data_IF_346743916701
#
_entry.id   IF_346743916701
#
_cell.length_a   1.000
_cell.length_b   1.000
_cell.length_c   1.000
_cell.angle_alpha   90.00
_cell.angle_beta   90.00
_cell.angle_gamma   90.00
#
_symmetry.space_group_name_H-M   'P 1'
#
loop_
_entity.id
_entity.type
_entity.pdbx_description
1 polymer ?
#
# COMPACT_ATOMS: atom_id res chain seq x y z
N UNK A 1 -17.80 -4.38 -12.05
CA UNK A 1 -16.56 -3.99 -11.06
C UNK A 1 -14.92 -4.61 -12.24
N UNK A 2 -15.43 -5.33 -13.08
CA UNK A 2 -14.46 -5.75 -14.00
C UNK A 2 -13.24 -4.68 -14.83
N UNK A 3 -13.81 -3.43 -15.06
CA UNK A 3 -12.92 -2.58 -15.48
C UNK A 3 -11.83 -1.45 -14.84
N UNK A 4 -11.98 -1.70 -13.46
CA UNK A 4 -10.69 -1.28 -13.13
C UNK A 4 -10.36 -1.87 -12.70
N UNK A 5 -10.10 -3.39 -12.10
CA UNK A 5 -9.03 -4.42 -12.50
C UNK A 5 -8.29 -4.06 -13.50
N UNK A 6 -9.10 -4.12 -15.04
CA UNK A 6 -8.09 -4.81 -16.24
C UNK A 6 -7.69 -3.47 -16.18
N UNK A 7 -7.64 -2.47 -16.10
CA UNK A 7 -7.37 -0.91 -16.24
C UNK A 7 -5.68 -1.11 -15.02
N UNK A 8 -5.96 -1.69 -13.88
CA UNK A 8 -4.49 -1.46 -13.06
C UNK A 8 -3.79 -2.66 -13.68
N UNK A 9 -4.18 -4.11 -14.39
CA UNK A 9 -3.58 -4.80 -15.07
C UNK A 9 -2.72 -4.50 -16.09
N UNK A 10 -3.51 -3.89 -17.20
CA UNK A 10 -2.78 -3.18 -18.26
C UNK A 10 -1.76 -1.99 -18.04
N UNK A 11 -2.11 -1.32 -16.48
CA UNK A 11 -0.88 -0.06 -16.06
C UNK A 11 0.10 -0.89 -15.68
N UNK A 12 0.18 -2.51 -14.98
CA UNK A 12 0.96 -3.35 -13.98
C UNK A 12 1.76 -4.01 -15.13
N UNK A 13 1.38 -4.45 -16.33
CA UNK A 13 1.72 -4.60 -17.85
C UNK A 13 3.13 -3.73 -17.89
N UNK A 14 2.99 -2.71 -18.55
CA UNK A 14 3.60 -1.38 -18.98
C UNK A 14 4.59 -1.01 -17.92
N UNK A 15 4.46 -1.30 -16.99
CA UNK A 15 5.79 -0.80 -15.51
C UNK A 15 6.39 -2.14 -15.98
N UNK A 16 6.03 -3.43 -16.00
CA UNK A 16 6.94 -4.75 -16.12
C UNK A 16 7.95 -4.31 -17.43
N UNK A 17 7.17 -3.97 -18.50
CA UNK A 17 7.96 -4.23 -19.73
C UNK A 17 8.82 -2.96 -19.84
N UNK A 18 8.68 -1.55 -19.00
CA UNK A 18 9.48 -0.89 -19.12
C UNK A 18 10.63 -1.14 -18.43
N UNK A 19 10.73 -2.14 -17.04
CA UNK A 19 12.10 -3.08 -16.24
C UNK A 19 12.66 -3.27 -16.96
N UNK A 20 13.98 -3.08 -17.01
CA UNK A 20 15.06 -3.62 -17.55
C UNK A 20 15.82 -5.22 -16.44
N UNK A 21 14.72 -5.90 -16.68
CA UNK A 21 14.73 -7.31 -16.14
C UNK A 21 14.61 -8.56 -17.66
N UNK A 22 15.19 -9.64 -17.09
CA UNK A 22 15.09 -10.82 -18.00
C UNK A 22 13.54 -11.80 -18.24
N UNK A 23 13.03 -11.67 -19.20
CA UNK A 23 12.10 -11.92 -19.65
C UNK A 23 10.94 -12.98 -18.74
N UNK A 24 11.65 -14.07 -18.11
CA UNK A 24 11.28 -15.12 -17.10
C UNK A 24 11.07 -14.33 -16.15
N UNK A 25 12.09 -13.51 -15.50
CA UNK A 25 11.81 -12.50 -13.94
C UNK A 25 10.65 -11.39 -14.17
N UNK A 26 9.88 -11.11 -15.25
CA UNK A 26 9.54 -10.12 -16.07
C UNK A 26 7.37 -11.69 -15.84
N UNK A 27 8.05 -12.11 -16.42
CA UNK A 27 7.10 -13.58 -16.23
C UNK A 27 6.30 -13.52 -14.84
N UNK A 28 7.50 -13.99 -13.92
CA UNK A 28 7.32 -13.95 -12.44
C UNK A 28 6.51 -13.28 -11.67
N UNK A 29 7.11 -11.58 -11.76
CA UNK A 29 6.75 -10.55 -11.54
C UNK A 29 4.80 -10.26 -11.70
N UNK A 30 4.81 -10.17 -12.75
CA UNK A 30 3.60 -10.30 -13.27
C UNK A 30 2.47 -11.37 -12.85
N UNK A 31 2.99 -12.52 -13.09
CA UNK A 31 2.19 -13.64 -12.10
C UNK A 31 2.29 -13.35 -10.10
N UNK A 32 3.51 -12.61 -9.91
CA UNK A 32 2.85 -12.51 -8.43
C UNK A 32 2.47 -11.64 -8.06
N UNK A 33 2.35 -10.11 -9.33
CA UNK A 33 1.35 -9.22 -9.52
C UNK A 33 0.02 -9.59 -9.14
N UNK A 34 -0.44 -10.54 -10.77
CA UNK A 34 -1.39 -11.39 -10.50
C UNK A 34 -2.16 -12.12 -9.62
N UNK A 35 -1.40 -12.44 -8.79
CA UNK A 35 -1.88 -13.84 -7.16
C UNK A 35 -2.25 -12.57 -6.36
N UNK A 36 -1.82 -11.41 -6.18
CA UNK A 36 -1.74 -10.25 -5.53
C UNK A 36 -2.80 -9.26 -5.56
N UNK A 37 -3.11 -9.64 -7.13
CA UNK A 37 -4.89 -8.78 -6.83
C UNK A 37 -5.64 -9.41 -7.62
N UNK A 38 -5.93 -10.63 -7.64
CA UNK A 38 -6.71 -12.30 -7.05
C UNK A 38 -6.79 -11.99 -5.53
N UNK A 39 -5.87 -11.31 -5.08
CA UNK A 39 -6.45 -11.88 -2.93
C UNK A 39 -6.48 -10.67 -2.35
N UNK A 40 -6.14 -9.43 -2.95
CA UNK A 40 -6.37 -8.00 -2.33
C UNK A 40 -7.37 -7.15 -3.06
N UNK A 41 -7.90 -7.69 -4.37
CA UNK A 41 -8.67 -6.55 -4.82
C UNK A 41 -10.13 -6.39 -3.84
N UNK A 42 -10.95 -8.05 -3.56
CA UNK A 42 -12.19 -7.85 -2.42
C UNK A 42 -11.86 -7.15 -1.52
N UNK A 43 -11.11 -7.64 -0.62
CA UNK A 43 -10.83 -7.09 0.96
C UNK A 43 -10.21 -5.09 0.68
N UNK A 44 -9.91 -4.53 -0.25
CA UNK A 44 -9.57 -3.08 -0.21
C UNK A 44 -11.04 -2.60 -0.43
N UNK A 45 -11.88 -3.46 -1.52
CA UNK A 45 -13.30 -2.74 -1.20
C UNK A 45 -13.84 -3.08 -0.44
N UNK A 46 -13.81 -3.64 0.33
CA UNK A 46 -14.55 -3.96 1.45
C UNK A 46 -13.50 -2.68 2.63
N UNK A 47 -12.86 -2.88 2.44
CA UNK A 47 -11.27 -1.43 3.89
C UNK A 47 -12.58 0.24 3.22
N UNK A 48 -13.04 0.07 2.13
CA UNK A 48 -13.35 1.51 1.89
C UNK A 48 -14.81 1.36 2.04
N UNK A 49 -15.72 0.39 1.81
CA UNK A 49 -16.88 0.28 2.42
C UNK A 49 -17.35 0.06 4.23
N UNK A 50 -16.54 -0.35 4.28
CA UNK A 50 -15.90 -0.50 6.03
C UNK A 50 -15.71 1.37 6.82
N UNK A 51 -15.08 1.59 6.50
CA UNK A 51 -14.30 2.77 5.86
C UNK A 51 -15.58 4.23 6.35
N UNK A 52 -16.65 4.12 5.17
CA UNK A 52 -17.54 4.73 5.18
C UNK A 52 -18.47 4.46 6.27
N UNK A 53 -18.57 3.48 6.59
CA UNK A 53 -19.69 3.10 7.56
C UNK A 53 -19.67 3.84 9.11
N UNK A 54 -18.27 3.49 9.52
CA UNK A 54 -17.21 4.05 10.65
C UNK A 54 -17.31 5.80 10.25
N UNK A 55 -17.24 5.94 9.26
CA UNK A 55 -17.38 7.74 9.43
C UNK A 55 -19.00 8.35 9.29
N UNK A 56 -19.91 7.47 8.82
CA UNK A 56 -21.04 7.29 9.03
C UNK A 56 -21.73 7.44 10.38
N UNK A 57 -21.43 6.53 11.45
CA UNK A 57 -21.43 6.23 12.49
C UNK A 57 -20.88 7.35 13.21
N UNK A 58 -19.76 8.06 13.18
CA UNK A 58 -19.31 8.97 13.94
C UNK A 58 -19.69 10.20 13.52
N UNK A 59 -20.64 10.50 12.13
CA UNK A 59 -21.31 11.51 12.14
C UNK A 59 -22.94 11.52 12.68
N UNK A 60 -23.16 10.26 12.80
CA UNK A 60 -24.45 9.86 14.00
C UNK A 60 -24.06 10.65 15.43
N UNK A 61 -23.28 10.72 15.48
CA UNK A 61 -22.30 10.55 17.24
C UNK A 61 -22.27 12.28 17.55
N UNK A 62 -21.98 12.86 16.06
CA UNK A 62 -21.44 14.23 16.33
C UNK A 62 -22.19 14.96 17.15
N UNK A 63 -21.21 15.95 18.17
CA UNK A 63 -21.75 16.76 19.39
C UNK A 63 -22.40 18.10 18.82
N UNK A 64 -22.14 18.72 17.25
CA UNK A 64 -23.04 19.71 17.16
C UNK A 64 -22.88 19.15 15.23
N UNK A 65 -23.57 19.96 14.79
CA UNK A 65 -23.99 20.27 13.32
C UNK A 65 -23.26 20.59 12.39
N UNK A 66 -21.78 21.28 12.84
CA UNK A 66 -21.00 21.56 12.02
C UNK A 66 -19.68 20.36 11.93
N UNK A 67 -19.53 19.68 13.17
CA UNK A 67 -18.80 18.93 12.89
C UNK A 67 -19.54 17.20 12.29
N UNK A 68 -20.88 16.94 12.43
CA UNK A 68 -21.47 16.17 11.44
C UNK A 68 -21.66 17.11 10.20
N UNK A 69 -21.57 17.88 9.55
CA UNK A 69 -21.52 17.98 8.19
C UNK A 69 -19.91 17.82 7.38
N UNK A 70 -19.45 18.40 8.37
CA UNK A 70 -18.07 18.33 7.61
C UNK A 70 -17.03 16.74 7.72
N UNK A 71 -17.96 15.63 8.77
CA UNK A 71 -18.12 14.16 8.30
C UNK A 71 -19.13 13.87 6.82
N UNK A 72 -19.96 14.28 6.89
CA UNK A 72 -21.00 13.80 5.98
C UNK A 72 -20.01 14.04 3.91
N UNK A 73 -19.50 15.30 4.31
CA UNK A 73 -18.31 16.05 3.43
C UNK A 73 -17.41 15.00 2.87
N UNK A 74 -16.31 14.40 3.79
CA UNK A 74 -15.63 13.79 4.21
C UNK A 74 -16.29 12.17 3.41
N UNK A 75 -17.23 11.56 4.21
CA UNK A 75 -18.10 10.35 3.50
C UNK A 75 -18.15 10.95 1.88
N UNK A 76 -18.98 11.79 1.14
CA UNK A 76 -18.95 12.29 -0.15
C UNK A 76 -17.82 12.38 -0.63
N UNK A 77 -16.41 12.75 -0.69
CA UNK A 77 -15.59 12.85 -1.23
C UNK A 77 -14.84 11.52 -1.16
N UNK A 78 -14.96 10.42 -0.07
CA UNK A 78 -14.59 8.97 -0.18
C UNK A 78 -15.50 8.28 -1.27
N UNK A 79 -16.63 8.28 -1.09
CA UNK A 79 -17.30 7.79 -2.35
C UNK A 79 -17.04 8.28 -3.71
N UNK A 80 -16.50 9.19 -4.07
CA UNK A 80 -15.84 9.84 -5.62
C UNK A 80 -14.58 8.41 -5.75
N UNK A 81 -13.49 8.21 -5.01
CA UNK A 81 -12.87 7.40 -5.09
C UNK A 81 -13.00 6.41 -4.46
N UNK A 82 -13.45 5.43 -3.89
CA UNK A 82 -13.99 4.27 -3.22
C UNK A 82 -13.57 2.85 -4.65
N UNK A 83 -14.31 3.11 -5.67
CA UNK A 83 -14.22 2.19 -6.40
C UNK A 83 -12.57 2.14 -7.32
N UNK A 84 -12.03 3.42 -7.37
CA UNK A 84 -10.24 3.27 -7.43
C UNK A 84 -9.09 3.01 -6.95
N UNK A 85 -9.85 2.95 -5.39
CA UNK A 85 -8.66 2.77 -4.36
C UNK A 85 -8.15 1.31 -4.55
N UNK A 86 -8.82 0.26 -5.07
CA UNK A 86 -8.11 -0.76 -5.36
C UNK A 86 -7.11 -0.71 -6.40
N UNK A 87 -7.49 -0.04 -7.31
CA UNK A 87 -6.55 -0.10 -8.43
C UNK A 87 -5.00 0.47 -8.33
N UNK A 88 -5.28 1.92 -7.30
CA UNK A 88 -4.23 2.65 -7.19
C UNK A 88 -3.24 1.59 -6.38
N UNK A 89 -3.42 1.04 -5.15
CA UNK A 89 -2.65 0.51 -4.20
C UNK A 89 -2.20 -0.70 -5.12
N UNK A 90 -2.93 -1.40 -6.42
CA UNK A 90 -1.91 -2.70 -7.16
C UNK A 90 -1.15 -1.81 -7.85
N UNK A 91 -1.47 -1.03 -8.50
CA UNK A 91 -0.67 0.23 -9.64
C UNK A 91 0.95 0.38 -8.96
N UNK A 92 0.74 0.46 -7.17
CA UNK A 92 1.63 1.12 -6.13
C UNK A 92 2.87 -0.08 -6.43
N UNK A 93 1.65 -1.18 -5.70
CA UNK A 93 2.31 -2.59 -5.76
C UNK A 93 3.01 -2.91 -6.81
N UNK A 94 2.58 -3.06 -8.22
CA UNK A 94 3.30 -3.09 -9.35
C UNK A 94 4.39 -1.77 -9.86
N UNK A 95 4.41 -1.41 -9.40
CA UNK A 95 5.55 -0.49 -9.01
C UNK A 95 6.56 -0.47 -8.26
N UNK A 96 6.63 -0.86 -7.39
CA UNK A 96 7.40 -1.51 -6.40
C UNK A 96 7.89 -3.03 -6.71
N UNK A 97 7.37 -3.25 -7.45
CA UNK A 97 8.01 -4.78 -7.97
C UNK A 97 8.58 -4.95 -9.27
N UNK A 98 8.64 -3.70 -9.85
CA UNK A 98 8.62 -3.25 -11.27
C UNK A 98 10.52 -2.71 -10.46
N UNK A 99 10.82 -1.62 -9.88
CA UNK A 99 11.50 -1.74 -9.58
C UNK A 99 12.90 -2.66 -8.63
N UNK A 100 12.34 -3.73 -8.53
CA UNK A 100 12.82 -4.98 -7.98
C UNK A 100 14.40 -4.81 -8.21
N UNK A 101 14.93 -4.99 -9.13
CA UNK A 101 16.10 -4.64 -9.63
C UNK A 101 17.21 -3.69 -9.24
N UNK A 102 16.32 -2.40 -8.96
CA UNK A 102 17.40 -1.11 -8.89
C UNK A 102 17.91 -1.61 -7.47
N UNK A 103 19.38 -0.51 -7.15
CA UNK A 103 19.99 -1.07 -6.39
C UNK A 103 18.74 0.26 -5.01
N UNK A 104 19.01 -0.61 -3.66
CA UNK A 104 18.34 -0.03 -2.75
C UNK A 104 18.65 1.62 -2.57
N UNK A 105 17.89 2.51 -2.53
CA UNK A 105 18.53 3.88 -2.52
C UNK A 105 19.42 3.88 -1.08
N UNK A 106 20.42 4.28 -0.90
CA UNK A 106 21.21 4.25 0.30
C UNK A 106 20.37 4.32 1.50
N UNK A 107 20.50 3.73 1.92
CA UNK A 107 19.39 3.30 3.58
C UNK A 107 19.89 5.12 4.03
N UNK A 108 19.14 6.23 4.36
CA UNK A 108 18.77 7.07 4.92
C UNK A 108 18.44 6.36 6.59
N UNK A 109 20.16 6.12 6.59
CA UNK A 109 20.07 5.66 8.04
C UNK A 109 19.32 6.10 9.34
N UNK A 110 18.53 5.87 9.84
CA UNK A 110 17.06 5.66 10.15
C UNK A 110 17.77 7.31 10.86
N UNK A 111 17.50 8.42 10.36
CA UNK A 111 18.28 9.62 10.96
C UNK A 111 17.78 9.85 11.42
N UNK A 112 17.60 10.33 12.82
CA UNK A 112 17.86 11.18 14.24
C UNK A 112 17.87 12.47 13.72
N UNK A 113 17.64 12.78 12.42
CA UNK A 113 17.08 13.96 11.60
C UNK A 113 15.70 14.17 12.34
N UNK A 114 15.62 14.88 13.20
CA UNK A 114 14.38 15.64 13.53
C UNK A 114 13.90 16.47 12.27
N UNK A 115 12.97 16.02 11.79
CA UNK A 115 12.36 16.27 10.51
C UNK A 115 12.36 17.85 10.64
N UNK A 116 13.19 18.45 9.51
CA UNK A 116 12.83 19.75 9.38
C UNK A 116 11.90 20.03 9.55
N UNK A 117 11.34 20.95 10.87
CA UNK A 117 10.34 21.12 11.37
C UNK A 117 9.12 21.91 10.39
N UNK A 118 8.21 20.76 9.99
CA UNK A 118 7.19 21.08 9.15
C UNK A 118 6.16 20.80 10.34
N UNK A 119 5.09 21.29 10.69
CA UNK A 119 3.90 20.55 11.60
C UNK A 119 3.46 19.25 10.89
N UNK A 120 4.16 18.19 11.33
CA UNK A 120 2.66 17.19 10.98
C UNK A 120 2.27 17.17 12.23
N UNK A 121 0.74 16.66 11.78
CA UNK A 121 0.18 16.92 12.56
C UNK A 121 0.37 15.41 13.85
N UNK A 122 -0.16 15.53 14.83
CA UNK A 122 -0.49 14.24 15.96
C UNK A 122 -1.01 13.05 15.34
N UNK A 123 -1.75 13.37 14.55
CA UNK A 123 -2.73 12.19 13.93
C UNK A 123 -1.39 11.40 12.63
N UNK A 124 -0.71 12.32 11.87
CA UNK A 124 0.23 11.51 11.47
C UNK A 124 1.13 10.68 11.83
N UNK A 125 1.59 10.99 12.86
CA UNK A 125 2.77 10.12 13.84
C UNK A 125 2.07 9.08 14.22
N UNK A 126 0.70 9.16 15.08
CA UNK A 126 -0.30 7.83 15.13
C UNK A 126 -0.46 6.93 14.25
N UNK A 127 -0.84 7.51 13.17
CA UNK A 127 -1.03 6.81 11.77
C UNK A 127 0.10 5.91 11.22
N UNK A 128 1.27 6.46 11.42
CA UNK A 128 2.73 5.77 11.01
C UNK A 128 2.80 4.52 11.98
N UNK A 129 2.51 5.18 13.41
CA UNK A 129 3.32 4.05 14.30
C UNK A 129 2.30 2.62 14.24
N UNK A 130 0.86 2.90 13.90
CA UNK A 130 -0.12 2.48 14.03
C UNK A 130 0.26 1.21 12.90
N UNK A 131 0.57 1.59 11.90
CA UNK A 131 0.77 1.08 10.36
C UNK A 131 2.13 0.43 10.76
N UNK A 132 2.92 0.52 11.23
CA UNK A 132 4.70 -0.17 11.25
C UNK A 132 4.20 -1.31 12.54
N UNK A 133 3.13 -1.31 13.78
CA UNK A 133 2.87 -2.04 14.61
C UNK A 133 2.08 -3.12 13.76
N UNK A 134 1.16 -2.92 12.96
CA UNK A 134 0.21 -4.06 12.03
C UNK A 134 1.48 -4.85 11.54
N UNK A 135 2.25 -4.04 10.37
CA UNK A 135 3.41 -4.72 9.85
C UNK A 135 4.25 -5.54 10.46
N UNK A 136 4.63 -4.83 11.47
CA UNK A 136 5.47 -6.36 13.10
C UNK A 136 4.74 -7.29 12.99
N UNK A 137 3.67 -7.13 13.35
CA UNK A 137 2.83 -8.43 13.81
C UNK A 137 2.39 -9.37 12.51
N UNK A 138 2.30 -9.03 11.35
CA UNK A 138 1.72 -9.79 10.69
C UNK A 138 2.78 -10.26 10.17
N UNK A 139 4.30 -10.04 9.91
CA UNK A 139 5.25 -10.19 9.62
C UNK A 139 5.70 -11.32 10.42
N UNK A 140 5.71 -11.10 12.17
CA UNK A 140 5.97 -12.22 13.07
C UNK A 140 5.12 -13.37 12.77
N UNK A 141 3.73 -13.39 12.38
CA UNK A 141 3.02 -14.71 12.44
C UNK A 141 3.28 -15.16 10.90
N UNK A 142 3.84 -14.35 10.07
CA UNK A 142 4.47 -15.17 7.91
C UNK A 142 6.13 -15.56 8.31
N UNK A 143 6.70 -15.21 9.52
CA UNK A 143 8.08 -15.04 9.04
C UNK A 143 8.82 -16.12 8.70
N UNK A 144 8.86 -17.26 8.62
CA UNK A 144 9.40 -18.43 8.11
C UNK A 144 9.11 -18.00 6.24
N UNK A 145 7.62 -17.74 6.21
CA UNK A 145 7.23 -17.71 4.74
C UNK A 145 8.14 -16.62 4.20
N UNK A 146 8.03 -15.32 4.76
CA UNK A 146 8.89 -14.18 4.44
C UNK A 146 9.99 -14.11 4.30
N UNK A 147 11.23 -15.08 5.38
CA UNK A 147 12.21 -15.69 4.87
C UNK A 147 12.54 -15.92 3.55
N UNK A 148 11.98 -16.96 3.16
CA UNK A 148 12.40 -17.85 2.34
C UNK A 148 11.59 -17.12 0.58
N UNK A 149 10.38 -15.96 0.91
CA UNK A 149 10.37 -14.88 -0.29
C UNK A 149 11.12 -14.19 -0.16
N UNK A 150 11.92 -13.98 0.37
CA UNK A 150 13.05 -13.21 0.58
C UNK A 150 14.37 -13.29 -0.30
N UNK A 151 14.80 -14.58 0.24
CA UNK A 151 15.46 -15.31 -0.82
C UNK A 151 15.09 -15.73 -1.95
N UNK A 152 14.12 -15.84 -2.81
CA UNK A 152 13.76 -16.00 -4.08
C UNK A 152 13.22 -14.61 -4.57
N UNK A 153 13.27 -13.63 -4.24
CA UNK A 153 13.02 -12.47 -4.63
C UNK A 153 14.52 -11.88 -4.81
N UNK A 154 15.59 -11.99 -3.54
CA UNK A 154 16.95 -11.87 -4.04
C UNK A 154 17.65 -12.07 -5.34
N UNK A 155 16.98 -13.54 -5.49
CA UNK A 155 17.44 -14.45 -6.81
C UNK A 155 16.77 -13.75 -8.18
N UNK A 156 15.76 -13.20 -8.04
CA UNK A 156 14.92 -12.27 -9.09
C UNK A 156 15.60 -11.26 -9.02
N UNK A 157 16.33 -10.56 -8.12
CA UNK A 157 16.82 -9.36 -8.21
C UNK A 157 18.03 -9.32 -8.83
N UNK A 158 18.79 -10.19 -8.60
CA UNK A 158 20.15 -10.35 -8.93
C UNK A 158 21.00 -9.79 -7.50
N UNK A 159 20.75 -9.74 -6.66
CA UNK A 159 21.11 -9.42 -5.26
C UNK A 159 21.00 -10.06 -3.70
N UNK A 160 21.55 -9.79 -2.48
CA UNK A 160 21.27 -10.73 -1.88
C UNK A 160 20.01 -10.79 -0.89
N UNK A 161 19.61 -11.74 -0.75
CA UNK A 161 18.35 -11.98 0.08
C UNK A 161 17.37 -10.67 0.59
N UNK A 162 16.33 -10.01 0.63
CA UNK A 162 15.54 -9.40 0.80
C UNK A 162 14.87 -9.31 2.17
N UNK A 163 15.34 -8.42 3.23
CA UNK A 163 14.63 -8.53 4.78
C UNK A 163 13.20 -8.26 4.78
N UNK A 164 12.41 -8.90 5.37
CA UNK A 164 11.84 -8.78 5.87
C UNK A 164 10.75 -7.36 5.67
N UNK A 165 11.21 -6.58 5.87
CA UNK A 165 11.02 -5.09 5.69
C UNK A 165 10.98 -3.90 4.79
N UNK A 166 12.17 -4.86 3.68
CA UNK A 166 12.20 -4.57 1.86
C UNK A 166 11.50 -5.72 1.41
N UNK A 167 10.55 -6.49 1.33
CA UNK A 167 9.92 -7.24 0.71
C UNK A 167 9.12 -6.75 -0.07
N UNK A 168 8.62 -6.72 -1.35
CA UNK A 168 8.03 -5.80 -2.00
C UNK A 168 6.48 -5.93 -2.02
N UNK A 169 6.48 -7.48 -1.87
CA UNK A 169 4.39 -8.01 -1.35
C UNK A 169 4.56 -8.32 0.67
N UNK A 170 5.51 -7.59 1.09
CA UNK A 170 5.38 -7.98 2.24
C UNK A 170 4.60 -7.25 3.23
N UNK A 171 4.22 -7.67 4.93
CA UNK A 171 3.52 -6.42 5.22
C UNK A 171 3.62 -4.79 5.10
N UNK A 172 5.14 -4.39 5.33
CA UNK A 172 6.03 -3.42 5.66
C UNK A 172 5.33 -2.48 4.05
N UNK A 173 5.59 -3.15 3.11
CA UNK A 173 5.54 -2.34 1.87
C UNK A 173 3.80 -2.47 1.65
N UNK A 174 3.24 -3.22 2.08
CA UNK A 174 1.67 -2.89 1.81
C UNK A 174 1.17 -2.37 2.62
N UNK A 175 1.79 -1.83 3.84
CA UNK A 175 1.34 -0.83 4.50
C UNK A 175 1.81 0.38 4.63
N UNK A 176 2.59 0.85 3.24
CA UNK A 176 3.09 2.19 3.17
C UNK A 176 2.52 2.41 1.79
N UNK A 177 1.99 1.28 1.13
CA UNK A 177 1.35 1.88 0.26
C UNK A 177 -0.29 2.08 0.50
N UNK A 178 -0.65 0.93 1.32
CA UNK A 178 -1.96 1.88 2.34
C UNK A 178 -1.92 3.27 2.83
N UNK A 179 -0.43 3.46 3.08
CA UNK A 179 -0.82 5.49 3.81
C UNK A 179 -0.72 6.33 2.84
N UNK A 180 0.07 5.87 1.62
CA UNK A 180 0.17 6.68 0.25
C UNK A 180 -1.30 7.00 -0.46
N UNK A 181 -1.99 5.91 -0.17
CA UNK A 181 -3.34 5.65 -1.09
C UNK A 181 -4.29 6.18 -0.17
N UNK A 182 -4.15 6.35 1.49
CA UNK A 182 -4.54 7.24 2.28
C UNK A 182 -4.43 8.43 2.05
N UNK A 183 -3.22 9.24 1.88
CA UNK A 183 -3.28 10.65 1.93
C UNK A 183 -3.81 11.20 0.77
N UNK A 184 -4.41 10.28 -0.61
CA UNK A 184 -4.70 10.34 -1.83
C UNK A 184 -5.98 10.47 -1.57
N UNK A 185 -6.68 9.96 -0.79
CA UNK A 185 -8.24 10.17 -0.24
C UNK A 185 -8.61 11.56 0.31
N UNK A 186 -7.71 11.80 0.48
CA UNK A 186 -7.43 13.70 1.13
C UNK A 186 -8.55 13.43 3.09
N UNK A 187 -8.42 12.50 3.50
CA UNK A 187 -9.28 11.99 4.73
C UNK A 187 -8.63 13.23 5.48
N UNK A 188 -9.05 13.91 6.85
CA UNK A 188 -8.51 14.97 7.20
C UNK A 188 -8.22 13.94 8.81
#
# INVERSE_FOLDING_TARGET
MSGITATSSSQALARFDGAQVPERVRQLLQAAHGIAAQVLASPLQLTMVQLERELFGLAEKARNSQIQADIYAQIRQLGVHAAEFPGWFLDALAEGLARLREPPAPDAAPTTAIPAMTLVTDTDIDRDIVLHEMARRESYRAQSHLQLLGQRFGVLAAQPAFDVERLPVGPYALCRILRACGERLGLN
#
